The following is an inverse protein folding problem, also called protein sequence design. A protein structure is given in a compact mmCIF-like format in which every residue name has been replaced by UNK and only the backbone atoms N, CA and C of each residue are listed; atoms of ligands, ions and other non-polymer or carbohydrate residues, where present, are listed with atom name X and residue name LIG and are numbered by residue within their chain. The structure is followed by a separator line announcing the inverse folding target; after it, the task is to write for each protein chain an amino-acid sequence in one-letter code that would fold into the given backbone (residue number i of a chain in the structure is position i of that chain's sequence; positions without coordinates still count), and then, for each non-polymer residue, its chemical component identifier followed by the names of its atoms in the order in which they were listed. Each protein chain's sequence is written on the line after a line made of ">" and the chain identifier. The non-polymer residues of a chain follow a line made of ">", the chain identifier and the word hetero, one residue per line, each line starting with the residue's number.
data_IF_688598255614
#
_entry.id   IF_688598255614
#
_cell.length_a   1.000
_cell.length_b   1.000
_cell.length_c   1.000
_cell.angle_alpha   90.00
_cell.angle_beta   90.00
_cell.angle_gamma   90.00
#
_symmetry.space_group_name_H-M   'P 1'
#
loop_
_entity.id
_entity.type
_entity.pdbx_description
1 polymer ?
#
# COMPACT_ATOMS: atom_id res chain seq x y z
N UNK A 1 17.07 -16.22 33.15
CA UNK A 1 16.44 -16.75 31.68
C UNK A 1 16.21 -15.90 30.69
N UNK A 2 16.50 -15.79 29.73
CA UNK A 2 16.29 -14.83 28.85
C UNK A 2 14.90 -14.22 28.30
N UNK A 3 14.20 -13.21 28.16
CA UNK A 3 12.74 -13.01 27.81
C UNK A 3 12.62 -13.77 26.83
N UNK A 4 10.91 -14.22 26.03
CA UNK A 4 10.76 -15.10 25.39
C UNK A 4 10.80 -13.76 23.88
N UNK A 5 10.89 -14.27 23.05
CA UNK A 5 11.00 -13.74 21.53
C UNK A 5 10.14 -12.61 21.44
N UNK A 6 8.46 -12.73 21.60
CA UNK A 6 7.59 -11.60 21.91
C UNK A 6 7.94 -10.41 22.30
N UNK A 7 9.27 -10.51 23.48
CA UNK A 7 9.42 -9.28 24.41
C UNK A 7 10.39 -9.07 23.48
N UNK A 8 11.21 -9.42 22.72
CA UNK A 8 11.93 -8.30 22.28
C UNK A 8 11.82 -8.10 20.39
N UNK A 9 11.33 -7.77 20.48
CA UNK A 9 10.76 -7.30 18.61
C UNK A 9 11.48 -6.54 18.03
N UNK A 10 12.58 -5.99 18.69
CA UNK A 10 13.76 -5.70 17.80
C UNK A 10 14.73 -6.49 17.57
N UNK A 11 14.66 -7.92 18.28
CA UNK A 11 16.06 -8.46 17.88
C UNK A 11 15.20 -9.78 16.47
N UNK A 12 13.75 -9.69 16.80
CA UNK A 12 13.27 -10.51 15.55
C UNK A 12 13.12 -9.81 14.54
N UNK A 13 13.20 -8.23 14.28
CA UNK A 13 12.96 -7.56 12.97
C UNK A 13 14.61 -7.60 12.36
N UNK A 14 15.89 -7.55 13.26
CA UNK A 14 16.94 -7.71 13.05
C UNK A 14 17.54 -8.89 12.50
N UNK A 15 16.88 -10.21 12.63
CA UNK A 15 16.97 -11.35 12.17
C UNK A 15 16.25 -11.98 11.10
N UNK A 16 14.70 -11.51 10.85
CA UNK A 16 14.23 -10.57 9.51
C UNK A 16 14.72 -10.07 8.48
N UNK A 17 15.26 -9.06 8.98
CA UNK A 17 16.35 -8.44 7.55
C UNK A 17 17.29 -9.27 7.45
N UNK A 18 18.00 -9.97 8.18
CA UNK A 18 19.13 -10.85 7.58
C UNK A 18 18.91 -11.86 6.42
N UNK A 19 16.82 -11.98 6.73
CA UNK A 19 17.09 -13.05 5.19
C UNK A 19 16.96 -12.01 3.73
N UNK A 20 17.44 -11.87 3.25
CA UNK A 20 17.38 -11.51 1.89
C UNK A 20 16.14 -12.67 1.00
N UNK A 21 15.48 -11.54 0.71
CA UNK A 21 14.12 -12.03 0.25
C UNK A 21 13.56 -10.89 -0.63
N UNK A 22 14.82 -10.49 -1.56
CA UNK A 22 14.70 -9.38 -2.67
C UNK A 22 13.89 -10.41 -3.90
N UNK A 23 13.22 -9.46 -4.49
CA UNK A 23 11.69 -9.89 -5.39
C UNK A 23 11.97 -8.98 -6.48
N UNK A 24 12.43 -9.08 -7.59
CA UNK A 24 12.84 -10.72 -8.05
C UNK A 24 14.20 -10.93 -7.78
N UNK A 25 14.32 -12.22 -7.82
CA UNK A 25 13.88 -13.57 -7.89
C UNK A 25 12.68 -14.47 -7.32
N UNK A 26 12.59 -13.38 -5.92
CA UNK A 26 12.00 -13.94 -4.92
C UNK A 26 12.35 -15.42 -4.46
N UNK A 27 12.61 -15.44 -2.93
CA UNK A 27 13.39 -16.80 -2.47
C UNK A 27 12.84 -16.05 -0.82
N UNK A 28 11.81 -16.89 -0.56
CA UNK A 28 11.39 -16.58 0.94
C UNK A 28 11.44 -17.76 1.75
N UNK A 29 11.40 -19.01 0.95
CA UNK A 29 11.82 -19.97 1.85
C UNK A 29 12.58 -19.67 3.28
N UNK A 30 13.58 -19.31 3.23
CA UNK A 30 14.79 -19.35 4.22
C UNK A 30 13.45 -18.69 5.70
N UNK A 31 13.29 -17.33 5.51
CA UNK A 31 12.45 -16.74 6.33
C UNK A 31 11.16 -17.27 6.69
N UNK A 32 10.64 -17.87 5.99
CA UNK A 32 9.13 -18.24 6.12
C UNK A 32 9.76 -19.65 6.68
N UNK A 33 10.35 -20.56 7.06
CA UNK A 33 10.96 -21.61 7.43
C UNK A 33 11.57 -20.81 9.21
N UNK A 34 12.13 -20.30 8.95
CA UNK A 34 12.37 -19.33 10.35
C UNK A 34 10.95 -19.17 11.16
N UNK A 35 10.32 -18.38 10.39
CA UNK A 35 8.88 -18.23 11.39
C UNK A 35 8.10 -19.22 11.31
N UNK A 36 7.77 -20.22 10.66
CA UNK A 36 7.47 -21.47 10.76
C UNK A 36 7.87 -22.12 12.16
N UNK A 37 9.06 -22.09 12.18
CA UNK A 37 9.64 -22.68 13.39
C UNK A 37 9.32 -22.29 14.78
N UNK A 38 9.34 -20.91 14.46
CA UNK A 38 8.67 -20.12 16.02
C UNK A 38 7.57 -20.31 16.12
N UNK A 39 6.55 -20.36 15.28
CA UNK A 39 5.26 -20.52 15.38
C UNK A 39 5.08 -21.92 16.22
N UNK A 40 5.97 -23.13 15.64
CA UNK A 40 5.48 -24.52 15.70
C UNK A 40 5.98 -24.34 16.84
N UNK A 41 7.06 -24.19 17.39
CA UNK A 41 7.67 -24.28 18.91
C UNK A 41 6.79 -22.80 20.13
N UNK A 42 6.06 -22.20 19.47
CA UNK A 42 5.01 -21.40 20.49
C UNK A 42 3.27 -22.89 20.41
N UNK A 43 3.64 -23.75 20.19
CA UNK A 43 2.02 -24.61 20.15
C UNK A 43 1.25 -24.09 19.10
N UNK A 44 1.42 -23.49 17.81
CA UNK A 44 0.47 -23.45 16.56
C UNK A 44 0.25 -24.60 15.56
N UNK A 45 -0.83 -24.44 15.11
CA UNK A 45 -1.01 -25.81 14.38
C UNK A 45 -0.59 -24.10 13.29
N UNK A 46 0.36 -24.82 11.98
CA UNK A 46 0.70 -23.99 10.87
C UNK A 46 0.53 -24.84 9.33
N UNK A 47 0.17 -24.02 8.50
CA UNK A 47 0.15 -24.73 7.29
C UNK A 47 1.28 -23.22 5.96
N UNK A 48 1.85 -24.56 5.16
CA UNK A 48 2.60 -23.75 3.96
C UNK A 48 1.61 -24.16 3.34
N UNK A 49 1.81 -23.58 2.20
CA UNK A 49 1.25 -23.67 0.92
C UNK A 49 2.08 -22.62 -0.21
N UNK A 50 2.17 -23.14 -0.83
CA UNK A 50 3.48 -22.81 -2.18
C UNK A 50 2.98 -22.87 -3.63
N UNK A 51 3.28 -21.69 -4.44
CA UNK A 51 3.30 -22.15 -5.84
C UNK A 51 4.41 -22.79 -6.31
N UNK A 52 5.32 -22.42 -5.86
CA UNK A 52 6.84 -22.63 -6.05
C UNK A 52 7.69 -23.17 -4.66
N UNK A 53 8.11 -24.06 -5.02
CA UNK A 53 8.95 -24.47 -3.46
C UNK A 53 9.79 -23.58 -2.70
N UNK A 54 10.88 -22.48 -3.33
CA UNK A 54 11.26 -21.55 -2.64
C UNK A 54 9.92 -20.33 -2.47
N UNK A 55 8.98 -19.86 -2.80
CA UNK A 55 7.88 -18.78 -2.83
C UNK A 55 6.77 -19.09 -1.50
N UNK A 56 7.34 -19.63 -0.43
CA UNK A 56 6.03 -20.66 0.67
C UNK A 56 5.33 -19.44 1.00
N UNK A 57 4.44 -19.38 1.54
CA UNK A 57 3.37 -18.56 2.44
C UNK A 57 2.85 -19.41 3.73
N UNK A 58 2.77 -18.55 4.87
CA UNK A 58 2.93 -19.44 6.09
C UNK A 58 1.48 -18.61 6.47
N UNK A 59 0.62 -19.69 6.97
CA UNK A 59 -0.95 -19.63 8.02
C UNK A 59 -1.13 -20.27 9.14
N UNK A 60 -0.87 -18.82 9.85
CA UNK A 60 -0.97 -19.67 11.33
C UNK A 60 -2.44 -19.47 12.49
N UNK A 61 -3.15 -19.69 13.08
CA UNK A 61 -4.66 -19.61 13.68
C UNK A 61 -4.11 -19.92 15.00
N UNK A 62 -4.71 -18.20 15.50
CA UNK A 62 -5.90 -18.29 16.72
C UNK A 62 -6.45 -18.35 17.47
N UNK A 63 -6.88 -19.82 17.60
CA UNK A 63 -8.85 -20.37 18.24
C UNK A 63 -8.96 -18.52 18.91
N UNK A 64 -10.23 -18.30 18.37
CA UNK A 64 -11.10 -17.47 18.92
C UNK A 64 -12.44 -17.97 19.85
N UNK A 65 -12.90 -17.30 20.43
CA UNK A 65 -14.45 -17.44 21.43
C UNK A 65 -15.87 -17.69 20.46
N UNK A 66 -15.58 -17.45 19.18
CA UNK A 66 -16.77 -17.77 18.26
C UNK A 66 -17.55 -16.47 18.73
N UNK A 67 -17.50 -15.43 18.87
CA UNK A 67 -18.47 -14.05 19.72
C UNK A 67 -17.91 -13.18 18.78
N UNK A 68 -17.18 -13.13 17.39
CA UNK A 68 -17.19 -12.52 16.11
C UNK A 68 -16.46 -13.20 15.04
N UNK A 69 -16.84 -12.10 13.97
CA UNK A 69 -16.19 -13.20 12.88
C UNK A 69 -14.54 -13.23 13.02
N UNK A 70 -14.23 -14.20 12.03
CA UNK A 70 -12.43 -14.16 12.26
C UNK A 70 -11.92 -12.65 11.72
N UNK A 71 -10.45 -13.06 11.71
CA UNK A 71 -9.55 -10.85 11.44
C UNK A 71 -8.50 -11.65 10.68
N UNK A 72 -8.25 -11.32 9.84
CA UNK A 72 -6.75 -11.86 9.34
C UNK A 72 -5.68 -10.53 9.49
N UNK A 73 -4.55 -11.01 9.97
CA UNK A 73 -3.16 -10.01 10.35
C UNK A 73 -2.76 -10.79 8.77
N UNK A 74 -1.96 -9.80 7.83
CA UNK A 74 -1.51 -10.10 6.79
C UNK A 74 -0.58 -8.84 6.70
N UNK A 75 0.59 -9.95 5.99
CA UNK A 75 1.95 -9.26 5.32
C UNK A 75 2.85 -10.16 4.87
N UNK A 76 3.47 -9.49 4.26
CA UNK A 76 4.62 -9.89 3.05
C UNK A 76 6.20 -9.45 4.22
N UNK A 77 7.00 -11.02 3.27
CA UNK A 77 8.37 -10.93 3.77
C UNK A 77 9.45 -10.44 2.40
N UNK A 78 8.77 -11.07 1.10
CA UNK A 78 9.33 -10.08 0.00
C UNK A 78 9.78 -8.52 0.20
N UNK A 79 10.72 -8.06 -0.44
CA UNK A 79 11.58 -7.10 -0.20
C UNK A 79 11.83 -6.28 -2.19
N UNK A 80 12.01 -5.19 -2.13
CA UNK A 80 12.41 -4.74 -3.29
C UNK A 80 13.84 -4.42 -3.28
N UNK A 81 14.12 -5.20 -4.74
CA UNK A 81 15.61 -4.58 -4.65
C UNK A 81 16.43 -3.47 -4.38
N UNK A 82 17.66 -3.45 -3.45
CA UNK A 82 18.93 -3.05 -3.32
C UNK A 82 19.46 -2.37 -3.72
N UNK A 83 19.43 -3.04 -5.74
CA UNK A 83 20.66 -2.44 -6.48
C UNK A 83 20.70 -1.35 -6.97
N UNK A 84 21.99 -0.38 -7.97
CA UNK A 84 22.23 0.73 -7.56
C UNK A 84 22.03 2.04 -6.56
N UNK A 85 21.78 1.54 -5.30
CA UNK A 85 21.18 2.39 -4.14
C UNK A 85 22.85 2.41 -3.34
N UNK A 86 23.25 3.18 -2.54
CA UNK A 86 24.45 3.43 -1.91
C UNK A 86 23.71 3.63 -0.45
N UNK A 87 24.15 2.76 0.59
CA UNK A 87 23.24 2.17 1.79
C UNK A 87 24.49 3.02 2.62
N UNK A 88 24.37 3.36 3.81
CA UNK A 88 25.06 4.13 5.25
C UNK A 88 25.40 2.27 6.06
N UNK A 89 24.65 1.45 6.20
CA UNK A 89 24.61 0.22 6.73
C UNK A 89 24.10 -0.45 5.30
N UNK A 90 24.70 -2.05 5.18
CA UNK A 90 24.51 -2.89 4.26
C UNK A 90 22.66 -3.13 4.71
N UNK A 91 22.24 -3.63 3.80
CA UNK A 91 20.69 -3.39 3.52
C UNK A 91 20.01 -4.45 4.25
N UNK A 92 20.79 -6.01 4.43
CA UNK A 92 20.52 -6.91 5.03
C UNK A 92 21.49 -7.41 6.16
N UNK A 93 21.76 -6.64 6.87
CA UNK A 93 22.35 -6.51 8.26
C UNK A 93 21.67 -6.35 9.50
N UNK A 94 20.48 -5.87 9.42
CA UNK A 94 19.94 -5.68 10.37
C UNK A 94 20.11 -5.12 11.72
N UNK A 95 21.22 -3.78 11.14
CA UNK A 95 22.02 -3.17 12.42
C UNK A 95 21.29 -2.12 12.82
N UNK A 96 21.10 -2.28 14.83
CA UNK A 96 20.84 -1.60 15.45
C UNK A 96 21.92 0.03 15.34
N UNK A 97 21.39 1.00 15.36
CA UNK A 97 22.19 2.48 15.45
C UNK A 97 21.55 3.18 15.76
N UNK A 98 21.61 3.94 16.89
CA UNK A 98 21.61 5.05 17.65
C UNK A 98 19.84 4.98 17.52
N UNK A 99 19.04 3.81 18.17
CA UNK A 99 17.76 3.64 18.34
C UNK A 99 17.11 2.96 17.33
N UNK A 100 17.90 3.05 16.07
CA UNK A 100 17.02 2.45 14.75
C UNK A 100 17.40 1.52 14.49
N UNK A 101 16.83 0.20 13.81
CA UNK A 101 16.91 -0.93 13.33
C UNK A 101 16.82 -0.48 11.97
N UNK A 102 18.21 -1.11 11.25
CA UNK A 102 18.72 -0.51 9.62
C UNK A 102 18.54 -1.34 8.78
N UNK A 103 17.48 -1.22 7.68
CA UNK A 103 17.28 -2.76 6.62
C UNK A 103 16.31 -2.74 5.66
N UNK A 104 16.32 -3.28 4.54
CA UNK A 104 15.51 -3.14 3.57
C UNK A 104 14.36 -3.72 4.17
N UNK A 105 13.25 -3.66 4.48
CA UNK A 105 12.04 -4.31 5.29
C UNK A 105 11.72 -3.72 6.29
N UNK A 106 12.63 -3.20 6.68
CA UNK A 106 12.45 -2.38 8.23
C UNK A 106 11.09 -1.44 8.60
N UNK A 107 10.69 -1.30 7.60
CA UNK A 107 9.01 -0.14 7.09
C UNK A 107 8.31 -1.24 6.42
N UNK A 108 8.79 -1.74 5.16
CA UNK A 108 7.83 -2.44 4.38
C UNK A 108 8.72 -3.83 3.92
N UNK A 109 7.86 -5.07 4.49
CA UNK A 109 7.22 -4.66 5.76
C UNK A 109 7.41 -5.71 6.80
N UNK A 110 8.73 -5.89 7.04
CA UNK A 110 8.67 -7.21 7.85
C UNK A 110 8.91 -6.83 9.13
N UNK A 111 9.18 -5.20 9.39
CA UNK A 111 8.62 -4.54 10.83
C UNK A 111 6.95 -4.67 10.73
N UNK A 112 6.33 -4.09 10.24
CA UNK A 112 4.73 -4.83 10.13
C UNK A 112 4.39 -6.86 10.90
N UNK A 113 5.12 -7.13 9.70
CA UNK A 113 4.94 -8.99 10.28
C UNK A 113 5.33 -8.80 11.83
N UNK A 114 6.72 -8.19 11.97
CA UNK A 114 7.01 -8.58 13.59
C UNK A 114 5.97 -8.30 14.42
N UNK A 115 5.28 -6.88 14.31
CA UNK A 115 3.92 -6.30 15.07
C UNK A 115 2.85 -7.54 15.43
N UNK A 116 2.50 -7.92 14.16
CA UNK A 116 1.78 -8.87 14.24
C UNK A 116 2.29 -10.44 14.84
N UNK A 117 3.05 -11.06 14.05
CA UNK A 117 3.53 -12.02 15.03
C UNK A 117 3.91 -12.13 16.49
N UNK A 118 4.54 -11.11 17.16
CA UNK A 118 4.67 -10.68 18.51
C UNK A 118 3.76 -10.70 19.40
N UNK A 119 2.37 -10.40 18.75
CA UNK A 119 1.08 -10.07 19.11
C UNK A 119 0.57 -11.41 19.15
N UNK A 120 0.00 -12.18 18.44
CA UNK A 120 -0.29 -13.49 18.40
C UNK A 120 0.68 -14.50 19.34
N UNK A 121 1.44 -14.24 19.50
CA UNK A 121 2.93 -15.04 20.09
C UNK A 121 2.59 -15.04 21.69
N UNK A 122 2.42 -13.39 22.06
CA UNK A 122 2.16 -12.89 23.24
C UNK A 122 0.69 -13.58 23.86
N UNK A 123 -0.64 -13.39 22.56
CA UNK A 123 -1.27 -13.95 22.99
C UNK A 123 -1.91 -15.65 23.25
N UNK A 124 -0.72 -16.15 22.60
CA UNK A 124 -0.64 -17.86 23.20
C UNK A 124 0.37 -18.08 24.23
N UNK A 125 0.78 -17.37 24.56
CA UNK A 125 2.03 -17.51 25.49
C UNK A 125 0.86 -17.34 26.92
N UNK A 126 0.26 -16.00 26.86
CA UNK A 126 -0.46 -15.53 28.21
C UNK A 126 -1.75 -16.71 28.00
N UNK A 127 -2.03 -17.38 27.27
CA UNK A 127 -3.68 -18.23 27.34
C UNK A 127 -4.46 -17.04 26.71
N UNK A 128 -4.69 -16.03 25.88
CA UNK A 128 -5.86 -15.29 25.72
C UNK A 128 -6.37 -15.94 24.50
N UNK A 129 -7.75 -15.90 24.43
CA UNK A 129 -8.22 -16.16 23.12
C UNK A 129 -9.34 -14.91 22.92
N UNK A 130 -8.99 -14.24 21.65
CA UNK A 130 -10.08 -13.82 20.85
C UNK A 130 -10.97 -13.78 20.89
N UNK A 131 -11.84 -12.81 20.82
CA UNK A 131 -13.29 -12.96 20.25
C UNK A 131 -13.74 -13.84 18.78
N UNK A 132 -13.09 -13.29 17.55
CA UNK A 132 -13.13 -14.21 17.06
C UNK A 132 -11.87 -15.05 16.25
N UNK A 133 -11.22 -16.26 15.44
CA UNK A 133 -10.01 -16.19 15.27
C UNK A 133 -9.85 -15.33 14.78
N UNK A 134 -8.09 -16.00 15.14
CA UNK A 134 -7.15 -14.58 14.29
C UNK A 134 -6.55 -15.92 13.27
N UNK A 135 -6.27 -15.26 12.06
CA UNK A 135 -5.76 -16.19 11.16
C UNK A 135 -4.20 -14.97 10.56
N UNK A 136 -2.95 -15.47 11.23
CA UNK A 136 -1.77 -15.03 10.84
C UNK A 136 -1.63 -15.47 9.35
N UNK A 137 -1.25 -14.44 8.08
CA UNK A 137 -1.51 -14.82 6.95
C UNK A 137 0.28 -14.47 6.71
N UNK A 138 1.42 -14.70 6.77
CA UNK A 138 2.59 -14.26 5.81
C UNK A 138 2.95 -14.91 4.48
N UNK A 139 2.97 -13.77 3.72
CA UNK A 139 3.19 -14.14 2.41
C UNK A 139 4.37 -13.54 1.70
N UNK A 140 4.42 -14.14 0.12
CA UNK A 140 6.18 -13.91 -0.53
C UNK A 140 4.66 -12.38 -1.56
N UNK A 141 5.89 -12.33 -2.58
CA UNK A 141 5.55 -11.58 -3.66
C UNK A 141 4.58 -10.58 -3.36
N UNK A 142 4.51 -9.86 -2.34
CA UNK A 142 3.86 -8.59 -2.81
C UNK A 142 4.10 -7.40 -4.16
N UNK A 143 5.54 -7.33 -3.39
CA UNK A 143 6.10 -6.29 -4.58
C UNK A 143 6.62 -6.38 -5.70
N UNK A 144 6.19 -7.99 -6.29
CA UNK A 144 5.92 -8.31 -8.10
C UNK A 144 4.84 -8.42 -8.20
N UNK A 145 3.31 -7.82 -7.56
CA UNK A 145 2.23 -8.43 -7.97
C UNK A 145 1.28 -9.58 -7.19
N UNK A 146 1.84 -9.66 -6.23
CA UNK A 146 0.73 -11.22 -5.34
C UNK A 146 0.74 -12.44 -5.55
N UNK A 147 1.51 -12.80 -7.22
CA UNK A 147 0.69 -14.10 -7.76
C UNK A 147 0.83 -15.45 -7.36
N UNK A 148 2.68 -15.07 -6.48
CA UNK A 148 2.78 -16.50 -5.44
C UNK A 148 2.38 -16.27 -4.11
N UNK A 149 1.64 -15.17 -3.80
CA UNK A 149 1.46 -14.75 -2.82
C UNK A 149 -0.26 -14.56 -2.37
N UNK A 150 -0.58 -13.46 -1.86
CA UNK A 150 -1.92 -13.31 -1.97
C UNK A 150 -3.28 -13.51 -2.61
N UNK A 151 -2.67 -13.27 -4.42
CA UNK A 151 -3.70 -14.12 -4.93
C UNK A 151 -3.78 -15.88 -5.21
N UNK A 152 -2.32 -16.05 -4.74
CA UNK A 152 -2.72 -17.73 -4.86
C UNK A 152 -3.62 -17.82 -3.78
N UNK A 153 -3.38 -17.72 -2.74
CA UNK A 153 -3.76 -18.04 -1.51
C UNK A 153 -5.20 -17.50 -1.85
N UNK A 154 -6.02 -16.20 -1.99
CA UNK A 154 -7.34 -16.28 -2.27
C UNK A 154 -8.06 -17.09 -3.72
N UNK A 155 -7.41 -17.05 -4.84
CA UNK A 155 -7.73 -18.06 -5.84
C UNK A 155 -8.00 -19.58 -5.63
N UNK A 156 -6.70 -20.17 -5.07
CA UNK A 156 -6.38 -21.54 -4.79
C UNK A 156 -7.23 -22.13 -3.55
N UNK A 157 -6.82 -21.23 -2.32
CA UNK A 157 -7.11 -21.59 -0.91
C UNK A 157 -7.93 -20.95 -0.04
N UNK A 158 -8.86 -20.83 -1.16
CA UNK A 158 -10.05 -19.15 -0.05
C UNK A 158 -10.74 -20.31 1.30
N UNK A 159 -10.53 -21.69 1.58
CA UNK A 159 -11.25 -22.06 2.40
C UNK A 159 -10.40 -21.55 4.10
N UNK A 160 -8.86 -20.77 4.01
CA UNK A 160 -8.25 -20.32 4.62
C UNK A 160 -8.70 -19.22 5.02
N UNK A 161 -9.54 -18.73 4.64
CA UNK A 161 -10.13 -17.17 4.92
C UNK A 161 -11.29 -17.06 5.30
N UNK A 162 -13.10 -18.89 5.85
CA UNK A 162 -13.65 -19.05 5.74
C UNK A 162 -13.94 -18.22 6.96
N UNK A 163 -14.77 -17.63 7.22
CA UNK A 163 -15.33 -16.93 8.46
C UNK A 163 -14.94 -15.44 8.78
N UNK A 164 -13.89 -15.31 7.82
CA UNK A 164 -12.98 -13.88 8.03
C UNK A 164 -13.61 -12.77 7.54
N UNK A 165 -14.01 -11.53 8.02
CA UNK A 165 -14.51 -10.45 8.01
C UNK A 165 -13.51 -9.18 7.53
N UNK A 166 -12.46 -9.29 8.20
CA UNK A 166 -11.42 -7.98 8.17
C UNK A 166 -10.42 -8.52 8.31
N UNK A 167 -9.31 -8.00 7.47
CA UNK A 167 -8.00 -7.95 7.40
C UNK A 167 -7.08 -6.56 7.67
N UNK A 168 -5.97 -6.48 8.55
CA UNK A 168 -4.91 -5.70 8.69
C UNK A 168 -3.70 -5.90 7.76
N UNK A 169 -3.52 -5.14 7.78
CA UNK A 169 -2.07 -5.12 7.09
C UNK A 169 -1.38 -3.79 6.72
N UNK A 170 -0.83 -3.60 5.78
CA UNK A 170 -0.11 -2.70 5.96
C UNK A 170 -0.73 -1.43 4.52
N UNK A 171 -0.09 -0.26 4.80
CA UNK A 171 -1.01 1.02 4.00
C UNK A 171 -1.13 2.01 4.66
N UNK A 172 -1.20 1.58 5.87
CA UNK A 172 -1.25 3.05 6.82
C UNK A 172 -1.01 2.46 8.48
N UNK A 173 -1.27 3.47 9.38
CA UNK A 173 -0.55 3.18 10.77
C UNK A 173 0.34 4.24 11.18
N UNK A 174 1.33 4.52 10.52
CA UNK A 174 2.25 5.19 10.47
C UNK A 174 2.37 7.01 10.83
N UNK A 175 2.76 7.35 11.79
CA UNK A 175 2.66 9.18 11.59
C UNK A 175 3.47 9.78 11.16
N UNK A 176 2.32 10.49 11.04
CA UNK A 176 3.50 11.58 9.60
C UNK A 176 2.58 13.09 10.58
N UNK A 177 4.07 14.09 10.95
CA UNK A 177 3.61 15.47 11.26
C UNK A 177 3.12 16.35 9.84
N UNK A 178 2.65 16.67 10.09
CA UNK A 178 1.18 17.86 9.31
C UNK A 178 0.70 19.21 9.56
N UNK A 179 1.65 20.20 9.01
CA UNK A 179 1.38 21.73 9.78
C UNK A 179 1.09 21.61 11.10
N UNK A 180 2.05 20.86 12.01
CA UNK A 180 2.58 20.99 12.84
C UNK A 180 1.40 19.98 13.87
N UNK A 181 0.67 19.72 13.84
CA UNK A 181 0.22 17.91 13.77
C UNK A 181 0.38 16.80 13.54
N UNK A 182 0.09 15.74 14.15
CA UNK A 182 0.40 14.23 14.34
C UNK A 182 -0.97 13.91 13.90
N UNK A 183 -0.64 12.77 13.07
CA UNK A 183 -1.56 12.29 12.40
C UNK A 183 -1.11 10.73 12.38
N UNK A 184 -2.03 9.85 12.41
CA UNK A 184 -2.18 8.89 11.97
C UNK A 184 -2.97 8.09 10.86
N UNK A 185 -2.33 7.86 9.97
CA UNK A 185 -3.58 7.36 8.77
C UNK A 185 -4.02 5.73 8.65
N UNK A 186 -4.98 5.52 9.02
CA UNK A 186 -6.09 4.41 8.84
C UNK A 186 -6.13 3.79 7.85
N UNK A 187 -5.57 3.55 6.57
CA UNK A 187 -5.72 2.94 5.61
C UNK A 187 -7.50 2.16 5.33
N UNK A 188 -8.40 2.76 4.31
CA UNK A 188 -9.65 2.05 4.41
C UNK A 188 -10.00 1.78 3.46
N UNK A 189 -9.32 2.03 2.05
CA UNK A 189 -9.25 1.98 1.08
C UNK A 189 -7.97 1.40 0.07
N UNK A 190 -8.36 1.53 -1.65
CA UNK A 190 -6.95 1.39 -2.11
C UNK A 190 -7.43 2.00 -3.34
N UNK A 191 -6.91 2.24 -4.46
CA UNK A 191 -7.36 2.15 -5.78
C UNK A 191 -7.07 1.11 -6.85
N UNK A 192 -7.93 1.30 -7.47
CA UNK A 192 -7.96 -0.51 -8.49
C UNK A 192 -6.48 -0.30 -9.43
N UNK A 193 -5.75 -1.01 -10.01
CA UNK A 193 -5.06 -1.14 -11.01
C UNK A 193 -5.73 -1.01 -12.31
N UNK A 194 -5.82 -0.43 -13.40
CA UNK A 194 -6.19 -0.20 -14.60
C UNK A 194 -4.90 0.35 -15.83
N UNK A 195 -4.65 -1.17 -16.13
CA UNK A 195 -3.67 -0.66 -17.00
C UNK A 195 -3.91 -0.73 -18.53
N UNK A 196 -3.60 0.34 -19.22
CA UNK A 196 -4.25 0.30 -20.43
C UNK A 196 -3.27 0.36 -21.35
N UNK A 197 -3.78 -0.35 -22.83
CA UNK A 197 -2.72 0.09 -24.32
C UNK A 197 -3.74 0.73 -25.09
N UNK A 198 -2.94 2.00 -26.13
CA UNK A 198 -3.67 2.13 -26.62
C UNK A 198 -2.57 2.34 -28.02
N UNK A 199 -3.39 2.73 -28.95
CA UNK A 199 -1.92 2.37 -30.50
C UNK A 199 -2.63 3.88 -31.45
N UNK A 200 -1.39 5.01 -31.48
CA UNK A 200 -1.62 5.98 -32.09
C UNK A 200 -0.92 5.76 -33.68
N UNK A 201 -1.90 5.53 -34.25
CA UNK A 201 -1.67 5.75 -36.06
C UNK A 201 -1.31 6.75 -37.07
N UNK A 202 -0.41 7.02 -38.19
CA UNK A 202 -0.50 8.20 -39.39
C UNK A 202 0.23 7.49 -40.30
N UNK A 203 0.04 8.27 -41.00
CA UNK A 203 0.78 7.99 -42.32
C UNK A 203 2.54 8.00 -42.10
N UNK A 204 3.09 6.57 -42.49
CA UNK A 204 4.33 6.73 -42.27
C UNK A 204 5.51 6.91 -43.98
N UNK A 205 6.28 7.04 -43.49
CA UNK A 205 7.18 7.67 -44.90
C UNK A 205 9.01 7.57 -44.47
N UNK A 206 9.50 8.42 -45.58
CA UNK A 206 10.92 8.14 -45.40
C UNK A 206 11.00 9.74 -44.45
N UNK A 207 12.21 9.43 -43.78
CA UNK A 207 12.85 10.21 -43.03
C UNK A 207 12.86 11.72 -43.62
N UNK A 208 13.41 11.71 -44.57
CA UNK A 208 13.69 12.87 -45.09
C UNK A 208 13.07 13.52 -45.90
N UNK A 209 11.60 13.37 -46.04
CA UNK A 209 10.28 14.17 -46.44
C UNK A 209 9.86 14.62 -45.34
N UNK A 210 9.61 15.66 -44.66
CA UNK A 210 8.89 15.84 -43.52
C UNK A 210 7.57 15.63 -43.75
N UNK A 211 7.06 15.26 -42.49
CA UNK A 211 5.20 14.95 -42.61
C UNK A 211 4.89 15.14 -41.47
N UNK A 212 4.05 15.96 -41.47
CA UNK A 212 3.01 16.53 -40.33
C UNK A 212 1.75 15.59 -40.04
N UNK A 213 1.36 15.57 -38.77
CA UNK A 213 0.26 15.22 -38.23
C UNK A 213 0.52 13.63 -38.09
N UNK A 214 1.58 12.98 -38.09
CA UNK A 214 1.87 11.47 -38.23
C UNK A 214 1.63 11.35 -36.71
N UNK A 215 2.09 9.72 -36.28
CA UNK A 215 1.89 8.93 -35.00
C UNK A 215 2.65 9.52 -34.15
N UNK A 216 4.04 9.91 -34.47
CA UNK A 216 4.89 10.77 -33.30
C UNK A 216 4.17 12.49 -33.10
N UNK A 217 3.70 12.89 -33.76
CA UNK A 217 3.22 13.98 -33.73
C UNK A 217 1.79 14.21 -32.63
N UNK A 218 0.84 12.90 -32.56
CA UNK A 218 0.16 12.23 -32.36
C UNK A 218 0.15 12.39 -30.56
N UNK A 219 1.16 11.23 -30.39
CA UNK A 219 2.06 11.13 -29.23
C UNK A 219 2.23 12.09 -28.60
N UNK A 220 2.81 13.26 -29.15
CA UNK A 220 3.13 14.28 -28.44
C UNK A 220 2.36 15.35 -27.92
N UNK A 221 1.19 15.15 -28.39
CA UNK A 221 -0.39 15.78 -28.42
C UNK A 221 -0.51 14.97 -26.94
N UNK A 222 -1.12 14.06 -26.81
CA UNK A 222 -1.27 12.86 -26.08
C UNK A 222 -0.31 13.24 -24.68
N UNK A 223 1.03 13.09 -24.66
CA UNK A 223 1.98 13.24 -23.45
C UNK A 223 1.62 14.73 -22.96
N UNK A 224 1.49 15.32 -23.98
CA UNK A 224 1.21 17.36 -23.46
C UNK A 224 0.15 17.05 -22.31
N UNK A 225 -0.80 16.48 -23.22
CA UNK A 225 -2.34 16.59 -22.38
C UNK A 225 -2.69 15.85 -21.10
N UNK A 226 -1.74 15.01 -21.10
CA UNK A 226 -1.62 14.04 -19.68
C UNK A 226 -1.00 14.56 -18.42
N UNK A 227 0.36 15.27 -19.12
CA UNK A 227 1.19 16.28 -18.17
C UNK A 227 0.32 17.37 -17.82
N UNK A 228 -0.44 18.52 -18.37
CA UNK A 228 -1.15 19.41 -18.03
C UNK A 228 -2.05 19.43 -17.80
N UNK A 229 -2.86 18.18 -17.96
CA UNK A 229 -4.23 17.89 -17.39
C UNK A 229 -4.62 17.02 -16.37
N UNK A 230 -5.59 17.25 -15.58
CA UNK A 230 -6.16 16.10 -14.63
C UNK A 230 -7.68 15.49 -15.16
N UNK A 231 -7.73 14.33 -15.02
CA UNK A 231 -9.01 14.05 -14.84
C UNK A 231 -10.04 14.52 -14.06
N UNK A 232 -11.39 13.64 -14.45
CA UNK A 232 -12.20 14.58 -13.42
C UNK A 232 -11.58 14.57 -12.06
N UNK A 233 -12.16 15.25 -11.31
CA UNK A 233 -12.07 15.32 -9.89
C UNK A 233 -13.15 14.63 -9.26
N UNK A 234 -13.54 13.77 -8.24
CA UNK A 234 -14.34 12.43 -7.32
C UNK A 234 -13.86 12.71 -5.82
N UNK A 235 -14.67 13.22 -5.10
CA UNK A 235 -14.78 13.36 -3.94
C UNK A 235 -15.19 12.58 -3.23
N UNK A 236 -14.33 11.43 -3.06
CA UNK A 236 -14.97 9.77 -2.22
C UNK A 236 -15.47 10.71 -0.49
N UNK A 237 -16.36 9.63 0.33
CA UNK A 237 -16.61 9.84 1.52
C UNK A 237 -15.20 9.74 2.08
N UNK A 238 -14.35 9.22 2.02
CA UNK A 238 -13.26 8.81 2.83
C UNK A 238 -12.67 9.88 2.84
N UNK A 239 -12.39 10.64 1.46
CA UNK A 239 -11.31 11.69 1.27
C UNK A 239 -12.04 13.51 1.75
N UNK A 240 -13.31 12.88 1.85
CA UNK A 240 -13.94 14.44 2.84
C UNK A 240 -13.80 14.26 3.99
N UNK A 241 -13.80 13.22 4.50
CA UNK A 241 -13.31 12.70 6.49
C UNK A 241 -11.59 13.19 6.31
N UNK A 242 -11.07 12.31 5.67
CA UNK A 242 -9.73 12.84 5.67
C UNK A 242 -9.08 14.33 5.89
N UNK A 243 -9.81 15.31 4.62
CA UNK A 243 -9.28 16.27 4.06
C UNK A 243 -10.24 17.30 5.27
N UNK A 244 -11.16 17.20 5.66
CA UNK A 244 -11.93 17.96 6.76
C UNK A 244 -11.06 17.81 8.16
N UNK A 245 -11.00 16.67 8.76
CA UNK A 245 -10.00 16.41 9.77
C UNK A 245 -8.68 17.02 10.02
N UNK A 246 -7.72 17.08 8.59
CA UNK A 246 -6.49 18.32 8.57
C UNK A 246 -6.86 19.51 8.23
N UNK A 247 -8.14 19.82 7.72
CA UNK A 247 -8.43 21.10 7.48
C UNK A 247 -8.33 21.90 9.03
N UNK A 248 -9.30 21.03 9.59
CA UNK A 248 -10.07 21.97 10.71
C UNK A 248 -9.01 21.99 12.09
N UNK A 249 -7.88 20.92 11.74
CA UNK A 249 -6.67 20.76 12.57
C UNK A 249 -5.23 21.94 12.29
N UNK A 250 -5.73 22.07 10.95
CA UNK A 250 -4.54 22.82 10.16
C UNK A 250 -4.88 24.55 10.93
N UNK A 251 -3.76 25.52 11.15
CA UNK A 251 -3.63 27.16 11.04
C UNK A 251 -4.62 27.58 9.87
N UNK A 252 -5.04 28.77 10.31
CA UNK A 252 -5.49 29.35 9.12
C UNK A 252 -4.03 30.32 8.62
N UNK A 253 -4.25 30.59 7.02
CA UNK A 253 -5.04 30.21 6.09
C UNK A 253 -5.04 28.95 5.68
N UNK A 254 -4.22 28.05 5.95
CA UNK A 254 -3.56 26.56 5.59
C UNK A 254 -5.08 25.80 5.35
N UNK A 255 -5.77 26.29 6.69
CA UNK A 255 -7.19 24.88 6.96
C UNK A 255 -8.15 25.21 5.80
N UNK A 256 -8.52 26.71 6.17
CA UNK A 256 -9.62 27.28 4.44
C UNK A 256 -8.95 27.02 3.57
N UNK A 257 -7.86 26.34 3.18
CA UNK A 257 -7.12 26.20 0.97
C UNK A 257 -7.48 24.57 1.37
N UNK A 258 -7.10 23.65 2.46
CA UNK A 258 -7.47 22.23 2.41
C UNK A 258 -8.97 22.23 2.21
N UNK A 259 -9.98 22.84 2.82
CA UNK A 259 -11.36 22.55 2.97
C UNK A 259 -12.05 23.15 1.70
N UNK A 260 -11.05 23.92 0.84
CA UNK A 260 -11.70 24.40 -0.42
C UNK A 260 -11.01 22.89 -1.42
N UNK A 261 -10.37 22.13 -1.48
CA UNK A 261 -10.38 20.49 -2.37
C UNK A 261 -11.36 20.12 -2.25
N UNK A 262 -12.47 20.53 -1.14
CA UNK A 262 -14.03 19.76 -1.31
C UNK A 262 -14.85 20.28 -2.08
N UNK A 263 -14.46 21.09 -2.80
CA UNK A 263 -15.41 21.70 -3.84
C UNK A 263 -14.97 21.50 -5.14
N UNK A 264 -15.84 20.67 -5.77
CA UNK A 264 -14.99 20.12 -7.51
C UNK A 264 -14.89 21.30 -8.48
N UNK A 265 -15.31 22.44 -8.56
CA UNK A 265 -15.01 23.46 -8.95
C UNK A 265 -13.66 24.05 -8.65
N UNK A 266 -12.95 24.03 -7.51
CA UNK A 266 -12.03 25.00 -6.78
C UNK A 266 -10.55 23.58 -6.71
N UNK A 267 -11.43 22.60 -6.48
CA UNK A 267 -9.77 21.37 -6.56
C UNK A 267 -8.86 21.20 -7.14
N UNK A 268 -8.87 21.77 -8.34
CA UNK A 268 -7.83 21.96 -9.64
C UNK A 268 -6.84 22.99 -9.08
N UNK A 269 -7.47 23.87 -9.06
CA UNK A 269 -6.93 25.30 -8.56
C UNK A 269 -6.47 25.22 -7.28
N UNK A 270 -7.02 24.71 -6.48
CA UNK A 270 -6.09 24.43 -4.58
C UNK A 270 -4.85 23.78 -4.98
N UNK A 271 -5.05 22.80 -5.82
CA UNK A 271 -4.03 21.48 -5.89
C UNK A 271 -2.66 22.17 -6.61
N UNK A 272 -3.04 23.01 -7.77
CA UNK A 272 -2.00 23.72 -8.38
C UNK A 272 -1.49 25.30 -7.15
N UNK A 273 -2.15 25.30 -6.42
CA UNK A 273 -1.73 27.03 -5.11
C UNK A 273 -1.28 25.99 -4.47
N UNK A 274 -1.31 24.53 -3.99
CA UNK A 274 -0.53 23.91 -2.81
C UNK A 274 0.76 23.25 -3.83
N UNK A 275 0.75 23.10 -4.55
CA UNK A 275 1.91 22.59 -5.41
C UNK A 275 2.94 24.24 -5.28
N UNK A 276 2.64 24.97 -5.93
CA UNK A 276 3.54 26.26 -6.54
C UNK A 276 3.73 26.53 -4.88
N UNK A 277 3.10 26.60 -3.63
CA UNK A 277 3.64 26.85 -2.58
C UNK A 277 4.73 25.81 -1.98
N UNK A 278 5.30 24.34 -2.49
CA UNK A 278 5.70 23.57 -2.00
C UNK A 278 5.22 22.77 -1.05
N UNK A 279 3.87 22.47 -0.99
CA UNK A 279 3.35 21.63 -0.03
C UNK A 279 3.34 19.81 -0.64
N UNK A 280 4.12 19.50 -0.17
CA UNK A 280 4.66 17.94 -0.83
C UNK A 280 3.59 16.96 -0.75
N UNK A 281 2.12 17.60 -0.04
CA UNK A 281 1.31 16.33 0.03
C UNK A 281 0.42 16.89 -1.30
N UNK A 282 0.54 17.63 -1.73
CA UNK A 282 -0.47 18.22 -3.00
C UNK A 282 -0.99 17.04 -4.01
N UNK A 283 0.60 16.37 -4.12
CA UNK A 283 0.28 15.22 -5.09
C UNK A 283 -0.46 13.89 -4.51
N UNK A 284 -0.25 14.08 -3.12
CA UNK A 284 -1.27 12.85 -2.86
C UNK A 284 -2.46 13.15 -3.01
N UNK A 285 -3.16 14.32 -2.55
CA UNK A 285 -4.41 14.75 -2.70
C UNK A 285 -4.81 14.47 -3.81
N UNK A 286 -3.78 15.23 -5.29
CA UNK A 286 -4.14 14.90 -6.65
C UNK A 286 -4.29 13.25 -6.86
N UNK A 287 -3.65 12.36 -6.33
CA UNK A 287 -3.76 11.12 -6.21
C UNK A 287 -5.06 10.36 -6.25
N UNK A 288 -5.50 11.09 -4.74
CA UNK A 288 -6.58 10.64 -4.61
C UNK A 288 -8.07 11.11 -4.48
N UNK A 289 -8.11 12.42 -5.41
CA UNK A 289 -9.16 13.14 -5.90
C UNK A 289 -9.30 13.04 -7.23
N UNK A 290 -8.61 12.00 -8.16
CA UNK A 290 -8.99 11.57 -9.34
C UNK A 290 -8.68 9.83 -9.58
N UNK A 291 -9.67 9.86 -10.74
CA UNK A 291 -8.72 8.41 -11.47
C UNK A 291 -7.09 9.27 -12.03
N UNK A 292 -6.21 8.31 -12.32
CA UNK A 292 -5.10 9.03 -12.56
C UNK A 292 -4.50 7.78 -13.56
N UNK A 293 -3.98 8.69 -14.34
CA UNK A 293 -3.34 7.59 -15.57
C UNK A 293 -1.66 8.44 -15.89
N UNK A 294 -0.69 7.45 -16.31
CA UNK A 294 0.44 7.72 -16.34
C UNK A 294 1.06 6.90 -17.51
N UNK A 295 1.65 7.97 -18.36
CA UNK A 295 2.32 7.21 -19.64
C UNK A 295 4.01 6.50 -19.21
N UNK A 296 3.83 5.12 -19.88
CA UNK A 296 4.91 4.41 -18.80
C UNK A 296 5.38 3.67 -19.68
N UNK A 297 4.85 3.26 -20.37
CA UNK A 297 5.83 2.65 -22.13
C UNK A 297 5.71 3.08 -23.22
N UNK A 298 6.28 2.94 -23.98
CA UNK A 298 6.23 3.48 -25.82
C UNK A 298 7.10 2.46 -26.73
N UNK A 299 6.30 2.09 -27.89
CA UNK A 299 6.95 1.07 -28.95
C UNK A 299 6.48 1.85 -30.07
N UNK A 300 7.44 2.09 -31.01
CA UNK A 300 7.34 2.96 -32.27
C UNK A 300 9.12 3.31 -32.35
N UNK A 301 9.01 3.09 -34.05
CA UNK A 301 10.37 3.29 -34.59
C UNK A 301 11.12 2.10 -34.46
N UNK A 302 11.63 1.82 -35.94
CA UNK A 302 12.76 0.71 -36.17
C UNK A 302 13.83 0.92 -36.65
N UNK A 303 13.96 2.26 -37.07
CA UNK A 303 14.85 3.02 -38.44
C UNK A 303 15.08 4.70 -38.05
N UNK A 304 16.09 4.94 -38.40
CA UNK A 304 16.20 6.39 -37.97
C UNK A 304 15.33 7.04 -39.45
N UNK A 305 16.06 6.28 -40.35
CA UNK A 305 15.17 6.91 -41.96
C UNK A 305 14.03 6.62 -42.18
N UNK A 306 12.78 6.04 -41.14
CA UNK A 306 11.67 5.58 -41.30
C UNK A 306 10.58 6.30 -40.63
N UNK A 307 9.82 6.87 -40.92
CA UNK A 307 8.87 7.63 -40.20
C UNK A 307 8.11 6.56 -39.97
N UNK A 308 7.76 6.49 -38.29
CA UNK A 308 6.37 5.26 -38.15
C UNK A 308 5.09 5.78 -38.41
N UNK A 309 4.37 4.56 -38.81
CA UNK A 309 3.01 4.63 -39.34
C UNK A 309 1.93 4.26 -37.73
N UNK A 310 2.66 3.54 -37.16
CA UNK A 310 2.24 2.95 -35.90
C UNK A 310 3.17 3.34 -34.27
N UNK A 311 2.50 3.58 -33.25
CA UNK A 311 3.26 4.10 -31.90
C UNK A 311 2.05 3.25 -31.00
N UNK A 312 2.49 2.67 -30.27
CA UNK A 312 1.72 1.78 -28.95
C UNK A 312 2.12 2.46 -27.55
N UNK A 313 1.62 2.43 -27.03
CA UNK A 313 1.52 3.60 -25.56
C UNK A 313 0.62 2.28 -24.24
N UNK A 314 1.65 2.56 -23.36
CA UNK A 314 0.94 1.53 -22.08
C UNK A 314 1.22 2.39 -21.26
N UNK A 315 -0.34 2.68 -20.36
CA UNK A 315 -1.02 3.94 -19.34
C UNK A 315 -1.01 2.44 -17.97
N UNK A 316 -0.10 3.35 -17.23
CA UNK A 316 -0.52 2.88 -15.54
C UNK A 316 -1.44 3.36 -15.39
N UNK A 317 -2.92 2.97 -15.57
CA UNK A 317 -4.12 3.81 -14.57
C UNK A 317 -4.27 3.24 -13.19
N UNK A 318 -5.05 4.36 -12.37
CA UNK A 318 -5.41 3.93 -11.00
C UNK A 318 -7.02 4.48 -10.98
N UNK A 319 -7.76 3.11 -11.12
CA UNK A 319 -9.17 3.83 -10.34
C UNK A 319 -9.90 3.83 -8.81
N UNK A 320 -10.16 4.81 -8.58
CA UNK A 320 -10.60 5.45 -7.27
C UNK A 320 -12.03 3.88 -7.01
N UNK A 321 -12.02 3.44 -5.75
CA UNK A 321 -12.86 3.15 -5.45
C UNK A 321 -14.34 3.08 -6.08
N UNK A 322 -15.25 2.32 -6.65
CA UNK A 322 -16.22 2.36 -7.19
C UNK A 322 -16.40 2.86 -8.91
N UNK A 323 -15.30 2.95 -9.57
CA UNK A 323 -15.13 3.50 -10.67
C UNK A 323 -14.64 1.69 -11.48
N UNK A 324 -14.90 1.64 -12.64
CA UNK A 324 -14.77 1.00 -13.80
C UNK A 324 -13.96 1.42 -14.69
N UNK A 325 -13.27 0.65 -15.42
CA UNK A 325 -12.18 0.80 -16.69
C UNK A 325 -12.80 1.29 -17.84
N UNK A 326 -13.91 1.33 -17.89
CA UNK A 326 -15.08 2.27 -18.75
C UNK A 326 -15.14 3.79 -18.11
N UNK A 327 -15.15 4.04 -17.31
CA UNK A 327 -15.56 5.45 -16.64
C UNK A 327 -14.11 5.95 -16.92
N UNK A 328 -12.84 5.34 -16.80
CA UNK A 328 -11.69 5.96 -16.93
C UNK A 328 -11.76 6.08 -18.63
N UNK A 329 -11.94 4.82 -19.64
CA UNK A 329 -12.15 5.18 -20.76
C UNK A 329 -12.74 6.06 -21.64
N UNK A 330 -13.82 6.86 -20.71
CA UNK A 330 -15.00 7.39 -20.97
C UNK A 330 -13.99 8.72 -20.97
N UNK A 331 -13.44 9.10 -19.41
CA UNK A 331 -12.89 10.45 -19.37
C UNK A 331 -11.51 10.62 -19.56
N UNK A 332 -10.24 9.80 -20.40
CA UNK A 332 -9.29 10.01 -21.26
C UNK A 332 -9.79 10.06 -22.86
N UNK A 333 -11.03 9.64 -23.24
CA UNK A 333 -11.55 10.45 -24.54
C UNK A 333 -11.73 11.43 -24.23
N UNK A 334 -12.75 11.92 -23.40
CA UNK A 334 -13.22 13.34 -23.46
C UNK A 334 -11.99 14.76 -23.04
N UNK A 335 -10.91 14.05 -22.23
CA UNK A 335 -9.80 14.92 -22.20
C UNK A 335 -8.89 15.34 -23.26
N UNK A 336 -8.24 13.82 -24.10
CA UNK A 336 -7.74 13.83 -24.96
C UNK A 336 -8.39 14.03 -26.65
N UNK A 337 -9.73 14.51 -26.47
CA UNK A 337 -10.64 14.85 -27.59
C UNK A 337 -10.32 14.28 -29.02
N UNK A 338 -9.76 12.58 -28.85
CA UNK A 338 -10.02 11.93 -29.56
C UNK A 338 -10.47 10.34 -29.41
N UNK A 339 -11.10 9.74 -30.65
CA UNK A 339 -11.49 8.41 -30.62
C UNK A 339 -9.99 7.18 -30.17
N UNK A 340 -10.13 7.74 -29.41
CA UNK A 340 -8.61 6.12 -28.89
C UNK A 340 -9.37 4.83 -28.06
N UNK A 341 -9.15 4.29 -29.52
CA UNK A 341 -9.01 2.69 -28.82
C UNK A 341 -8.05 2.31 -27.47
N UNK A 342 -8.86 1.46 -26.56
CA UNK A 342 -8.24 1.06 -25.40
C UNK A 342 -8.40 -0.15 -24.94
N UNK A 343 -6.94 -1.22 -24.90
CA UNK A 343 -7.06 -2.25 -24.78
C UNK A 343 -6.81 -2.46 -23.05
N UNK A 344 -7.46 -3.12 -22.31
CA UNK A 344 -7.34 -3.43 -20.58
C UNK A 344 -6.21 -4.61 -20.75
N UNK A 345 -5.01 -3.99 -20.20
CA UNK A 345 -3.49 -4.85 -19.92
C UNK A 345 -3.84 -5.86 -18.71
N UNK A 346 -4.43 -5.17 -17.67
CA UNK A 346 -4.34 -5.42 -16.65
C UNK A 346 -5.51 -4.93 -15.66
N UNK A 347 -6.19 -5.69 -15.10
CA UNK A 347 -7.17 -4.78 -14.28
C UNK A 347 -7.41 -5.55 -12.87
N UNK A 348 -7.08 -4.85 -11.88
CA UNK A 348 -6.94 -5.73 -10.06
C UNK A 348 -8.04 -4.87 -9.48
N UNK A 349 -9.72 -5.28 -9.54
CA UNK A 349 -10.30 -4.61 -8.71
C UNK A 349 -10.55 -5.17 -7.56
N UNK A 350 -10.75 -3.02 -6.86
CA UNK A 350 -10.81 -3.63 -5.06
C UNK A 350 -12.51 -3.53 -4.48
N UNK A 351 -12.33 -3.14 -3.37
CA UNK A 351 -14.24 -3.12 -2.68
C UNK A 351 -14.37 -1.78 -3.24
N UNK A 352 -16.02 -1.47 -3.67
CA UNK A 352 -16.99 -0.71 -4.18
C UNK A 352 -17.26 0.10 -2.97
N UNK A 353 -17.32 -0.55 -2.26
CA UNK A 353 -18.19 0.31 -1.12
C UNK A 353 -16.91 -0.63 0.43
N UNK A 354 -16.48 0.65 1.42
CA UNK A 354 -16.11 0.63 2.35
C UNK A 354 -16.85 0.56 3.73
N UNK A 355 -16.57 -0.76 4.08
CA UNK A 355 -17.40 -1.04 5.61
C UNK A 355 -16.00 -0.27 6.67
N UNK A 356 -16.59 0.74 7.48
CA UNK A 356 -15.94 1.78 7.83
C UNK A 356 -16.26 1.02 9.59
N UNK A 357 -16.94 -0.21 9.63
CA UNK A 357 -17.43 -0.63 11.08
C UNK A 357 -16.14 -1.07 12.14
N UNK A 358 -14.90 -1.05 11.79
CA UNK A 358 -13.46 -1.38 12.41
C UNK A 358 -12.75 -0.37 12.94
N UNK A 359 -13.23 1.06 11.61
CA UNK A 359 -12.34 2.01 11.80
C UNK A 359 -12.25 2.90 13.55
N UNK A 360 -13.64 3.00 14.13
CA UNK A 360 -14.09 3.61 15.28
C UNK A 360 -13.11 2.72 16.54
N UNK A 361 -12.64 1.75 16.48
CA UNK A 361 -11.69 1.07 17.50
C UNK A 361 -10.47 1.04 17.15
N UNK A 362 -9.85 1.00 15.48
CA UNK A 362 -8.96 1.40 15.73
C UNK A 362 -8.21 2.76 16.07
N UNK A 363 -9.21 3.06 15.75
CA UNK A 363 -9.21 5.10 15.84
C UNK A 363 -9.08 5.15 17.18
N UNK A 364 -9.64 4.75 18.40
CA UNK A 364 -9.59 4.58 19.85
C UNK A 364 -7.91 4.18 20.19
N UNK A 365 -7.85 3.06 19.83
CA UNK A 365 -6.30 2.52 20.30
C UNK A 365 -5.71 3.45 19.61
N UNK A 366 -5.37 4.24 18.63
CA UNK A 366 -4.45 5.45 18.61
C UNK A 366 -4.69 6.79 19.68
N UNK A 367 -5.79 7.08 19.99
CA UNK A 367 -6.08 7.86 20.90
C UNK A 367 -5.72 7.55 22.26
N UNK A 368 -5.60 6.55 22.87
CA UNK A 368 -5.63 5.81 23.71
C UNK A 368 -3.95 6.11 24.11
N UNK A 369 -3.08 5.34 23.26
CA UNK A 369 -1.55 5.35 23.03
C UNK A 369 -1.19 6.35 22.83
N UNK A 370 -1.42 7.36 21.96
CA UNK A 370 -0.56 8.89 21.90
C UNK A 370 -2.08 9.61 21.92
N UNK A 371 -2.82 10.42 22.93
CA UNK A 371 -3.40 11.45 23.02
C UNK A 371 -3.32 12.68 22.38
N UNK A 372 -1.75 12.89 21.43
CA UNK A 372 -1.71 14.02 21.22
C UNK A 372 -2.12 13.89 19.35
N UNK A 373 -2.20 12.04 18.83
CA UNK A 373 -2.58 11.94 17.77
C UNK A 373 -3.75 12.20 17.31
N UNK A 374 -3.67 12.13 15.58
CA UNK A 374 -4.65 12.42 15.05
C UNK A 374 -5.37 11.24 14.36
N UNK A 375 -6.07 10.40 14.72
CA UNK A 375 -6.13 8.94 13.96
C UNK A 375 -7.55 9.49 12.58
N UNK A 376 -6.44 9.95 11.09
CA UNK A 376 -7.61 9.81 10.42
C UNK A 376 -7.59 8.97 9.09
N UNK A 377 -8.89 8.40 8.61
CA UNK A 377 -9.12 7.65 7.72
C UNK A 377 -8.53 7.91 6.32
N UNK A 378 -7.88 6.90 5.20
CA UNK A 378 -7.17 7.34 3.96
C UNK A 378 -7.17 6.65 3.26
N UNK A 379 -7.47 6.33 1.97
CA UNK A 379 -7.02 5.94 0.92
C UNK A 379 -5.40 5.76 0.31
N UNK A 380 -5.21 4.92 -0.20
CA UNK A 380 -3.89 4.67 -0.64
C UNK A 380 -3.84 5.08 -2.00
N UNK A 381 -3.65 5.53 -2.82
CA UNK A 381 -3.10 5.59 -4.13
C UNK A 381 -2.35 4.51 -4.85
N UNK A 382 -1.97 3.73 -4.28
CA UNK A 382 -0.89 2.40 -4.54
C UNK A 382 -2.02 1.35 -4.72
N UNK A 383 -1.71 -0.50 -4.49
CA UNK A 383 -2.05 -1.04 -4.10
C UNK A 383 -1.33 -1.93 -3.12
N UNK A 384 -2.04 -2.97 -2.06
CA UNK A 384 -1.60 -3.83 -1.32
C UNK A 384 -2.36 -5.15 -1.46
N UNK A 385 -1.64 -6.17 -0.68
CA UNK A 385 -1.99 -7.52 -0.85
C UNK A 385 -3.89 -7.41 0.19
N UNK A 386 -4.04 -6.27 0.21
CA UNK A 386 -5.59 -6.29 0.69
C UNK A 386 -6.53 -6.06 -0.14
N UNK A 387 -5.80 -5.66 -1.40
CA UNK A 387 -7.13 -5.97 -3.37
C UNK A 387 -7.64 -7.48 -3.01
N UNK A 388 -6.44 -8.31 -2.63
CA UNK A 388 -6.89 -9.76 -2.82
C UNK A 388 -7.78 -10.73 -1.87
N UNK A 389 -7.87 -9.68 -0.65
CA UNK A 389 -8.75 -10.48 0.34
C UNK A 389 -9.87 -9.57 0.34
N UNK A 390 -9.93 -8.59 -0.35
CA UNK A 390 -11.41 -7.84 -0.97
C UNK A 390 -12.32 -8.30 -2.00
N UNK A 391 -11.92 -9.67 -2.58
CA UNK A 391 -12.17 -10.21 -3.47
C UNK A 391 -12.72 -11.61 -3.27
N UNK A 392 -12.60 -11.83 -1.25
CA UNK A 392 -13.28 -12.83 -1.20
C UNK A 392 -14.37 -12.00 0.00
N UNK A 393 -14.43 -11.05 0.20
CA UNK A 393 -15.61 -9.64 0.44
C UNK A 393 -14.84 -9.62 2.12
N UNK A 394 -13.47 -9.60 2.00
CA UNK A 394 -13.30 -9.43 3.10
C UNK A 394 -12.33 -7.69 3.07
N UNK A 395 -12.97 -6.58 4.45
CA UNK A 395 -12.89 -5.60 4.13
C UNK A 395 -11.27 -5.46 4.85
N UNK A 396 -10.05 -4.92 3.66
CA UNK A 396 -9.20 -4.47 4.30
C UNK A 396 -8.30 -2.98 5.32
N UNK A 397 -7.63 -3.53 6.13
CA UNK A 397 -7.47 -1.81 7.16
C UNK A 397 -5.96 -1.83 6.93
N UNK A 398 -5.25 -0.98 6.18
CA UNK A 398 -4.16 -0.61 6.21
C UNK A 398 -3.73 -0.04 7.91
N UNK A 399 -3.34 -0.86 9.42
CA UNK A 399 -2.78 -0.41 10.14
C UNK A 399 -1.92 -0.99 11.16
N UNK A 400 -0.64 -0.37 10.65
CA UNK A 400 0.66 -0.50 11.33
C UNK A 400 1.01 1.04 12.13
N UNK A 401 0.80 0.46 13.38
CA UNK A 401 0.63 2.02 14.28
C UNK A 401 2.36 2.31 14.63
N UNK A 402 2.87 3.08 13.90
CA UNK A 402 4.02 3.88 13.91
C UNK A 402 4.54 5.31 15.04
N UNK A 403 4.83 5.57 15.88
CA UNK A 403 5.07 6.79 16.46
C UNK A 403 5.81 7.55 16.15
N UNK A 404 6.21 7.85 14.71
CA UNK A 404 7.38 8.02 14.12
C UNK A 404 8.19 9.80 14.63
N UNK A 405 9.41 10.02 14.74
CA UNK A 405 9.47 11.27 14.95
C UNK A 405 9.02 12.41 14.10
N UNK A 406 8.49 13.49 14.50
CA UNK A 406 8.48 14.35 13.48
C UNK A 406 9.04 15.13 12.01
N UNK A 407 10.34 14.51 12.48
CA UNK A 407 10.89 14.71 11.09
C UNK A 407 11.56 13.75 10.44
N UNK A 408 10.65 12.83 10.90
CA UNK A 408 11.02 11.32 10.14
C UNK A 408 10.69 11.06 8.79
N UNK A 409 10.77 10.92 7.51
CA UNK A 409 9.93 10.93 6.30
C UNK A 409 10.70 9.12 6.34
N UNK A 410 9.04 8.46 6.34
CA UNK A 410 9.13 7.34 6.38
C UNK A 410 9.01 6.95 4.63
N UNK A 411 8.01 8.09 4.00
CA UNK A 411 7.90 7.72 2.23
C UNK A 411 9.27 7.93 1.83
N UNK A 412 9.95 8.61 2.28
CA UNK A 412 11.38 9.07 1.64
C UNK A 412 12.56 7.70 2.00
N UNK A 413 12.22 6.96 2.52
CA UNK A 413 13.20 5.35 2.62
C UNK A 413 12.54 3.98 2.58
N UNK A 414 10.78 3.84 2.17
CA UNK A 414 10.59 2.61 1.77
C UNK A 414 11.17 2.92 0.20
N UNK A 415 11.08 2.17 -0.20
CA UNK A 415 11.97 1.48 -1.52
C UNK A 415 13.39 2.34 -1.76
N UNK A 416 13.86 3.06 -0.93
CA UNK A 416 14.87 3.91 -1.14
C UNK A 416 15.96 3.23 -0.27
N UNK A 417 17.28 3.70 -0.06
CA UNK A 417 18.50 3.48 0.68
C UNK A 417 18.05 4.05 2.32
N UNK A 418 18.60 3.53 3.26
CA UNK A 418 18.82 3.90 4.13
C UNK A 418 17.26 3.69 5.33
N UNK A 419 16.56 2.69 4.39
CA UNK A 419 15.26 2.06 5.11
C UNK A 419 15.22 1.77 6.41
N UNK A 420 14.70 2.42 7.48
CA UNK A 420 14.87 2.05 9.09
C UNK A 420 13.52 2.57 9.42
N UNK A 421 13.63 1.77 10.95
CA UNK A 421 12.59 2.00 11.93
C UNK A 421 13.31 2.28 13.62
N UNK A 422 12.36 3.46 14.45
CA UNK A 422 12.92 3.55 15.34
C UNK A 422 12.35 2.53 15.86
N UNK A 423 13.04 1.85 17.33
CA UNK A 423 13.03 0.63 18.33
C UNK A 423 11.45 0.79 18.95
N UNK A 424 11.51 1.97 19.40
CA UNK A 424 10.19 2.63 20.22
C UNK A 424 9.17 2.82 19.72
N UNK A 425 9.17 2.96 17.89
CA UNK A 425 7.87 2.99 17.24
C UNK A 425 7.81 1.76 17.02
N UNK A 426 8.40 0.82 16.49
CA UNK A 426 8.61 -0.88 16.81
C UNK A 426 7.09 -1.43 17.78
N UNK A 427 8.39 -0.96 19.41
CA UNK A 427 7.37 -1.44 20.73
C UNK A 427 6.06 -0.74 20.30
N UNK A 428 6.19 0.85 20.26
CA UNK A 428 4.67 1.00 20.14
C UNK A 428 3.38 0.54 19.25
N UNK A 429 3.65 -0.39 18.05
CA UNK A 429 2.99 -1.03 17.17
C UNK A 429 2.50 -2.20 17.73
N UNK A 430 3.74 -3.01 18.30
CA UNK A 430 3.72 -4.63 18.79
C UNK A 430 2.37 -4.10 19.94
N UNK A 431 2.57 -3.25 20.91
CA UNK A 431 1.49 -3.17 21.69
C UNK A 431 0.19 -2.73 21.46
N UNK A 432 0.15 -2.19 20.06
CA UNK A 432 -1.22 -1.73 19.66
C UNK A 432 -1.99 -2.89 18.71
N UNK A 433 -0.83 -3.54 18.14
CA UNK A 433 -1.55 -4.44 18.01
C UNK A 433 -2.02 -5.79 18.43
N UNK A 434 -1.21 -6.10 19.87
CA UNK A 434 -1.86 -6.41 21.09
C UNK A 434 -3.47 -6.39 21.57
N UNK A 435 -2.85 -5.26 21.89
CA UNK A 435 -4.63 -4.67 22.27
C UNK A 435 -5.65 -4.66 21.44
N UNK A 436 -5.03 -4.45 20.12
CA UNK A 436 -6.70 -5.05 19.09
C UNK A 436 -6.88 -6.07 19.14
N UNK A 437 -6.01 -7.10 19.69
CA UNK A 437 -6.96 -9.07 19.53
C UNK A 437 -7.23 -8.39 20.57
N UNK A 438 -7.22 -7.51 21.95
CA UNK A 438 -8.00 -7.84 23.37
C UNK A 438 -9.21 -7.03 22.90
N UNK A 439 -9.67 -6.41 22.11
CA UNK A 439 -10.64 -5.35 22.14
C UNK A 439 -11.10 -5.74 20.75
N UNK A 440 -10.82 -6.88 20.16
CA UNK A 440 -11.55 -7.27 19.04
C UNK A 440 -12.62 -7.84 19.63
N UNK A 441 -14.14 -7.27 18.61
CA UNK A 441 -15.41 -7.64 18.78
C UNK A 441 -16.45 -7.37 17.44
N UNK A 442 -17.23 -8.33 17.35
CA UNK A 442 -18.58 -8.45 16.55
C UNK A 442 -18.50 -6.87 17.03
N UNK A 443 -18.36 -5.89 15.75
CA UNK A 443 -19.20 -4.21 15.55
C UNK A 443 -20.91 -4.44 15.86
#
# INVERSE_FOLDING_TARGET
>A
MTQPIYARPAELLQRLIQFDTTNPPGNEIDCISYLNELLTAAGFQTTLLAKTPSRPNLIARLPGRGAAPGLVLQGHVDVVTTANQTWAHPPFSGKLVDGYIWGRGALDMKGGVVMMLTAVLRAQAEGFQPAGDVVLTIMADEEAGSDYGARFLVEEHPEQFAGVRYAIGEGGGGSQTLFGQRYYSIMVAEKAVCWLRTALSGPGGHGSTPLRGGAMAKLGRLLTTLDQQRLPVHILPVMQEMISAIADSAPAPTGDLLAALLDPARTDAVLDQLEAQGVRQARMFDALLHNTVNATVVHGGIKTNVIPSRIELELDGRLLPGYTPADMMSELRTLLGEELEFEIIRHDPVGTETDMALYPMLAELIREADPEGIPIPTMVGGFTDGRMFARLGIQNYGFLPLKLPADFNSGATVHAADERVPVEALDFGCDIIYRLLQRYRAG
#
